data_IF_383052963705
#
_entry.id   IF_383052963705
#
_cell.length_a   1.000
_cell.length_b   1.000
_cell.length_c   1.000
_cell.angle_alpha   90.00
_cell.angle_beta   90.00
_cell.angle_gamma   90.00
#
_symmetry.space_group_name_H-M   'P 1'
#
loop_
_entity.id
_entity.type
_entity.pdbx_description
1 polymer ?
#
# COMPACT_ATOMS: atom_id res chain seq x y z
N UNK A 1 -41.86 -1.18 -6.33
CA UNK A 1 -40.72 -0.30 -6.84
C UNK A 1 -40.01 -0.04 -5.67
N UNK A 2 -40.41 0.26 -4.74
CA UNK A 2 -40.03 1.02 -3.62
C UNK A 2 -38.95 -0.64 -3.02
N UNK A 3 -39.43 -1.16 -2.78
CA UNK A 3 -38.96 -2.46 -2.33
C UNK A 3 -37.43 -3.22 -3.27
N UNK A 4 -37.29 -2.90 -3.94
CA UNK A 4 -36.07 -3.04 -4.82
C UNK A 4 -35.12 -1.63 -4.45
N UNK A 5 -35.40 -0.78 -4.42
CA UNK A 5 -34.20 0.57 -3.42
C UNK A 5 -33.60 0.10 -1.95
N UNK A 6 -34.67 -0.43 -1.25
CA UNK A 6 -34.80 -0.76 -0.16
C UNK A 6 -33.22 -1.66 0.44
N UNK A 7 -33.48 -2.69 -0.95
CA UNK A 7 -32.75 -4.19 -0.75
C UNK A 7 -31.48 -3.75 -1.19
N UNK A 8 -31.31 -2.71 -2.04
CA UNK A 8 -29.94 -1.98 -1.88
C UNK A 8 -29.08 -1.65 -1.04
N UNK A 9 -30.30 -0.26 0.07
CA UNK A 9 -29.67 0.45 0.69
C UNK A 9 -29.15 -0.84 1.76
N UNK A 10 -29.87 -1.56 2.10
CA UNK A 10 -29.18 -3.09 3.24
C UNK A 10 -27.69 -3.24 2.55
N UNK A 11 -27.64 -3.67 1.38
CA UNK A 11 -26.63 -4.82 1.03
C UNK A 11 -25.45 -3.11 1.10
N UNK A 12 -25.64 -2.10 0.77
CA UNK A 12 -24.83 -1.16 0.58
C UNK A 12 -24.24 -0.93 2.80
N UNK A 13 -24.92 -1.08 3.34
CA UNK A 13 -24.96 -1.13 5.18
C UNK A 13 -24.23 -2.37 5.55
N UNK A 14 -24.44 -3.46 4.92
CA UNK A 14 -23.71 -4.49 5.32
C UNK A 14 -22.04 -4.65 4.66
N UNK A 15 -21.83 -4.19 3.84
CA UNK A 15 -20.34 -3.92 3.57
C UNK A 15 -19.63 -3.04 4.53
N UNK A 16 -19.95 -2.46 5.37
CA UNK A 16 -19.51 -1.23 5.80
C UNK A 16 -18.60 -1.32 7.22
N UNK A 17 -18.24 -2.95 7.36
CA UNK A 17 -17.58 -3.25 8.39
C UNK A 17 -16.13 -3.01 8.72
N UNK A 18 -15.54 -2.05 8.36
CA UNK A 18 -14.17 -1.20 8.29
C UNK A 18 -14.19 -0.36 7.15
N UNK A 19 -13.14 0.59 7.45
CA UNK A 19 -13.12 1.25 6.09
C UNK A 19 -12.55 0.19 5.20
N UNK A 20 -12.57 0.49 3.84
CA UNK A 20 -12.27 -0.18 2.45
C UNK A 20 -10.32 0.21 2.21
N UNK A 21 -10.09 1.42 2.60
CA UNK A 21 -8.31 1.35 3.15
C UNK A 21 -7.52 0.77 4.29
N UNK A 22 -8.53 0.08 5.18
CA UNK A 22 -7.99 -0.61 6.22
C UNK A 22 -7.38 -2.10 5.68
N UNK A 23 -7.94 -2.62 4.63
CA UNK A 23 -8.25 -4.01 4.84
C UNK A 23 -6.82 -4.62 4.20
N UNK A 24 -6.33 -5.12 4.34
CA UNK A 24 -5.11 -5.76 3.89
C UNK A 24 -5.16 -6.77 3.03
N UNK A 25 -4.88 -6.37 1.71
CA UNK A 25 -4.46 -7.39 0.41
C UNK A 25 -3.26 -6.88 -0.50
N UNK A 26 -2.98 -7.96 -1.20
CA UNK A 26 -2.46 -7.99 -1.91
C UNK A 26 -2.63 -7.59 -2.80
N UNK A 27 -2.26 -6.48 -4.30
CA UNK A 27 -2.30 -6.25 -5.22
C UNK A 27 -2.23 -6.91 -6.64
N UNK A 28 -2.78 -7.73 -7.39
CA UNK A 28 -2.21 -8.66 -8.19
C UNK A 28 -2.38 -7.86 -9.48
N UNK A 29 -1.39 -7.12 -10.21
CA UNK A 29 -1.75 -6.29 -11.36
C UNK A 29 -1.47 -7.28 -12.71
N UNK A 30 -1.83 -7.71 -13.46
CA UNK A 30 -2.16 -8.31 -14.94
C UNK A 30 -0.96 -7.23 -15.48
N UNK A 31 0.43 -8.05 -16.07
CA UNK A 31 1.43 -7.76 -17.09
C UNK A 31 0.24 -7.10 -18.54
N UNK A 32 -0.42 -5.85 -18.28
CA UNK A 32 -0.38 -5.59 -19.82
C UNK A 32 0.39 -5.08 -20.42
N UNK A 33 0.47 -5.64 -21.93
CA UNK A 33 1.50 -4.90 -22.56
C UNK A 33 1.72 -3.99 -23.02
N UNK A 34 2.46 -3.19 -22.90
CA UNK A 34 2.66 -1.82 -22.97
C UNK A 34 1.96 -1.60 -24.61
N UNK A 35 1.00 -1.06 -24.70
CA UNK A 35 0.51 -0.14 -25.90
C UNK A 35 0.87 1.10 -26.00
N UNK A 36 1.70 1.36 -26.65
CA UNK A 36 2.56 2.87 -26.81
C UNK A 36 1.42 3.57 -26.99
N UNK A 37 1.07 4.44 -26.39
CA UNK A 37 -0.22 5.47 -26.81
C UNK A 37 0.64 6.74 -26.30
N UNK A 38 0.56 7.88 -27.62
CA UNK A 38 1.39 9.01 -26.97
C UNK A 38 1.39 9.97 -25.84
N UNK A 39 0.56 8.91 -24.79
CA UNK A 39 -0.28 9.95 -23.69
C UNK A 39 0.06 8.42 -22.45
N UNK A 40 1.02 7.96 -22.66
CA UNK A 40 1.00 6.70 -21.63
C UNK A 40 0.35 7.11 -20.07
N UNK A 41 -0.92 7.19 -19.66
CA UNK A 41 -1.19 7.25 -18.34
C UNK A 41 -0.10 6.29 -17.37
N UNK A 42 0.56 6.66 -16.87
CA UNK A 42 1.30 5.83 -15.64
C UNK A 42 0.54 5.00 -14.48
N UNK A 43 0.61 4.30 -14.31
CA UNK A 43 -0.32 3.08 -13.51
C UNK A 43 0.76 2.68 -12.46
N UNK A 44 -0.49 2.73 -11.44
CA UNK A 44 0.22 2.53 -9.93
C UNK A 44 1.28 1.18 -10.14
N UNK A 45 2.43 1.41 -9.26
CA UNK A 45 3.08 0.19 -9.05
C UNK A 45 3.12 -0.85 -8.33
N UNK A 46 2.13 -0.14 -6.85
CA UNK A 46 1.58 -0.82 -5.21
C UNK A 46 0.98 -2.43 -5.72
N UNK A 47 1.77 -2.54 -5.10
CA UNK A 47 1.32 -4.40 -4.78
C UNK A 47 0.78 -5.31 -3.29
N UNK A 48 0.79 -4.20 -2.61
CA UNK A 48 0.15 -4.42 -1.59
C UNK A 48 -0.83 -3.21 -1.04
N UNK A 49 -1.45 -3.57 -0.14
CA UNK A 49 -2.67 -2.97 0.95
C UNK A 49 -3.02 -2.86 1.97
N UNK A 50 -2.97 -1.97 3.30
CA UNK A 50 -2.55 -0.50 3.25
C UNK A 50 -1.20 -0.54 2.98
N UNK A 51 -0.84 1.00 2.76
CA UNK A 51 0.69 1.28 2.49
C UNK A 51 0.99 2.10 4.01
N UNK A 52 -0.26 2.49 4.83
CA UNK A 52 0.62 3.15 6.34
C UNK A 52 1.41 2.50 7.04
N UNK A 53 2.04 2.67 7.53
CA UNK A 53 3.14 1.48 8.82
C UNK A 53 1.81 1.29 9.26
N UNK A 54 0.96 2.37 10.13
CA UNK A 54 0.28 1.90 10.92
C UNK A 54 -0.73 0.74 11.13
N UNK A 55 -1.14 0.55 9.76
CA UNK A 55 -2.38 -0.11 9.42
C UNK A 55 -2.35 -1.26 9.13
N UNK A 56 -0.51 -1.42 8.52
CA UNK A 56 -0.10 -2.68 7.89
C UNK A 56 -0.11 -3.94 9.21
N UNK A 57 -0.52 -5.34 9.10
CA UNK A 57 -0.46 -6.21 9.94
C UNK A 57 1.36 -6.59 10.00
N UNK A 58 1.69 -6.79 10.61
CA UNK A 58 3.12 -7.39 11.09
C UNK A 58 3.41 -8.41 10.23
N UNK A 59 2.46 -9.82 10.37
CA UNK A 59 2.74 -10.59 9.66
C UNK A 59 1.76 -11.30 8.38
N UNK A 60 2.06 -9.72 7.53
CA UNK A 60 1.04 -9.96 6.26
C UNK A 60 2.19 -11.36 5.59
N UNK A 61 1.18 -12.00 4.55
CA UNK A 61 1.85 -12.66 3.47
C UNK A 61 2.92 -12.14 2.88
N UNK A 62 2.03 -11.05 1.78
CA UNK A 62 3.05 -10.24 1.03
C UNK A 62 4.89 -9.59 1.55
N UNK A 63 5.00 -9.43 3.06
CA UNK A 63 6.04 -9.62 3.44
C UNK A 63 7.42 -10.85 2.92
N UNK A 64 6.77 -11.74 3.25
CA UNK A 64 7.44 -12.95 2.84
C UNK A 64 8.88 -12.53 1.49
N UNK A 65 9.91 -12.64 1.51
CA UNK A 65 10.86 -12.62 0.33
C UNK A 65 10.56 -10.97 0.00
N UNK A 66 10.47 -9.97 0.65
CA UNK A 66 9.68 -8.55 0.28
C UNK A 66 11.02 -7.71 0.28
N UNK A 67 11.29 -7.05 -0.79
CA UNK A 67 12.06 -5.79 -0.55
C UNK A 67 11.29 -4.73 0.22
N UNK A 68 11.56 -4.34 1.56
CA UNK A 68 10.76 -3.32 1.71
C UNK A 68 11.44 -2.08 1.83
N UNK A 69 10.69 -0.87 1.01
CA UNK A 69 10.61 0.18 0.49
C UNK A 69 9.71 1.15 1.74
N UNK A 70 10.39 1.75 2.96
CA UNK A 70 9.77 2.73 3.76
C UNK A 70 9.91 4.21 3.52
N UNK A 71 8.77 5.31 3.16
CA UNK A 71 8.76 6.64 2.92
C UNK A 71 7.94 7.26 3.34
N UNK A 72 8.80 8.67 3.76
CA UNK A 72 8.15 9.79 4.13
C UNK A 72 6.70 9.72 2.81
N UNK A 73 5.73 10.02 3.57
CA UNK A 73 4.05 9.96 2.80
C UNK A 73 4.30 11.24 2.06
N UNK A 74 4.71 12.96 2.51
CA UNK A 74 5.44 13.59 1.68
C UNK A 74 6.47 13.23 0.45
N UNK A 75 7.63 12.45 0.48
CA UNK A 75 8.34 12.40 -0.37
C UNK A 75 7.56 11.35 -1.78
N UNK A 76 6.23 10.38 -1.15
CA UNK A 76 5.58 9.83 -2.48
C UNK A 76 4.50 10.59 -3.13
N UNK A 77 4.37 11.79 -2.21
CA UNK A 77 3.48 12.93 -2.88
C UNK A 77 3.74 14.16 -3.74
N UNK A 78 5.46 14.49 -3.07
CA UNK A 78 5.68 15.43 -3.97
C UNK A 78 6.49 15.22 -5.42
N UNK A 79 7.04 13.80 -5.14
CA UNK A 79 7.70 13.27 -6.16
C UNK A 79 7.13 12.83 -7.09
N UNK A 80 6.79 13.28 -8.63
CA UNK A 80 6.14 13.01 -9.22
C UNK A 80 6.35 11.36 -10.20
N UNK A 81 7.43 10.98 -10.31
CA UNK A 81 8.05 9.88 -10.90
C UNK A 81 8.35 8.87 -9.37
N UNK A 82 8.03 8.59 -8.42
CA UNK A 82 7.76 8.02 -7.12
C UNK A 82 7.89 6.56 -7.48
N UNK A 83 6.93 6.33 -8.29
CA UNK A 83 6.54 4.79 -8.98
C UNK A 83 7.49 4.19 -9.18
N UNK A 84 7.49 4.63 -10.51
CA UNK A 84 8.78 4.57 -11.51
C UNK A 84 10.49 3.96 -10.69
N UNK A 85 10.95 5.54 -10.07
CA UNK A 85 12.17 5.47 -9.27
C UNK A 85 12.57 4.90 -7.95
N UNK A 86 11.30 4.35 -7.20
CA UNK A 86 11.08 3.76 -6.06
C UNK A 86 10.73 2.35 -5.61
N UNK A 87 9.78 2.16 -6.50
CA UNK A 87 8.73 1.32 -6.61
C UNK A 87 8.98 0.07 -7.67
N UNK A 88 9.88 -0.66 -7.83
CA UNK A 88 10.34 -1.53 -8.60
C UNK A 88 9.80 -3.41 -8.28
N UNK A 89 9.70 -4.08 -9.15
CA UNK A 89 9.60 -5.58 -8.70
C UNK A 89 8.74 -5.82 -6.87
N UNK A 90 9.43 -6.29 -6.87
CA UNK A 90 8.67 -6.90 -5.33
C UNK A 90 9.30 -6.41 -4.09
N UNK A 91 9.40 -5.08 -4.31
CA UNK A 91 9.20 -4.24 -3.52
C UNK A 91 7.75 -3.49 -2.52
N UNK A 92 7.74 -3.92 -1.67
CA UNK A 92 6.42 -3.47 -0.69
C UNK A 92 7.15 -1.76 0.13
N UNK A 93 5.96 -1.40 -0.25
CA UNK A 93 6.19 -0.04 0.35
C UNK A 93 5.19 0.45 0.92
N UNK A 94 5.48 0.89 2.42
CA UNK A 94 5.27 1.61 3.31
C UNK A 94 5.42 2.95 3.56
N UNK A 95 4.34 3.66 4.09
CA UNK A 95 4.35 5.28 4.05
C UNK A 95 3.94 6.00 5.69
N UNK A 96 4.65 6.16 6.19
CA UNK A 96 4.38 7.56 7.25
C UNK A 96 5.18 8.76 7.33
N UNK A 97 4.83 9.62 8.45
CA UNK A 97 5.35 10.76 8.72
C UNK A 97 5.37 10.57 10.66
N UNK A 98 7.39 10.14 10.53
CA UNK A 98 6.95 10.34 12.08
C UNK A 98 6.82 11.77 12.69
N UNK A 99 6.43 12.53 12.40
CA UNK A 99 6.30 14.03 12.92
C UNK A 99 5.11 14.15 12.91
N UNK A 100 4.30 14.21 12.26
CA UNK A 100 2.88 13.82 11.80
C UNK A 100 1.60 12.70 13.46
N UNK A 101 2.35 11.89 12.52
CA UNK A 101 1.54 10.32 13.21
C UNK A 101 1.90 10.37 14.81
N UNK A 102 2.97 10.98 15.08
CA UNK A 102 3.13 10.94 16.76
C UNK A 102 3.50 9.63 17.85
N UNK A 103 4.21 8.63 16.77
CA UNK A 103 4.31 7.47 16.88
C UNK A 103 5.61 6.76 16.76
N UNK A 104 6.41 6.36 17.79
CA UNK A 104 7.42 5.87 17.14
C UNK A 104 7.48 4.12 16.12
N UNK A 105 7.70 4.25 15.09
CA UNK A 105 7.99 3.18 14.16
C UNK A 105 8.82 2.49 14.24
N UNK A 106 9.63 2.66 15.09
CA UNK A 106 11.03 1.74 15.40
C UNK A 106 10.68 0.33 16.06
N UNK A 107 9.76 0.34 16.91
CA UNK A 107 9.39 -1.29 17.76
C UNK A 107 8.49 -2.06 16.14
N UNK A 108 7.55 -1.29 15.39
CA UNK A 108 6.35 -1.96 14.52
C UNK A 108 7.67 -2.57 13.29
N UNK A 109 8.19 -1.61 13.10
CA UNK A 109 9.56 -2.20 11.95
C UNK A 109 10.04 -3.26 11.89
N UNK A 110 10.97 -3.33 13.36
CA UNK A 110 11.47 -4.31 13.90
C UNK A 110 10.54 -5.62 14.07
N UNK A 111 9.54 -5.64 14.41
CA UNK A 111 8.30 -6.41 14.19
C UNK A 111 8.21 -7.36 12.76
N UNK A 112 8.55 -6.46 11.81
CA UNK A 112 8.19 -6.58 10.23
C UNK A 112 9.55 -7.53 10.26
N UNK A 113 10.62 -6.71 10.43
CA UNK A 113 12.16 -7.27 9.71
C UNK A 113 11.81 -8.60 10.32
N UNK A 114 11.70 -8.64 11.76
CA UNK A 114 12.10 -9.90 12.33
C UNK A 114 11.28 -10.76 11.96
N UNK A 115 10.27 -10.70 11.96
CA UNK A 115 9.29 -12.11 11.59
C UNK A 115 8.85 -12.65 10.62
N UNK A 116 9.87 -11.39 9.35
CA UNK A 116 9.12 -11.84 8.04
C UNK A 116 10.53 -12.16 7.29
N UNK A 117 10.81 -12.49 6.59
CA UNK A 117 12.07 -12.74 5.34
C UNK A 117 12.08 -11.51 4.54
N UNK A 118 12.31 -10.41 5.12
CA UNK A 118 13.19 -8.95 4.40
C UNK A 118 14.49 -9.11 3.98
N UNK A 119 14.48 -9.45 2.47
CA UNK A 119 15.85 -9.40 2.13
C UNK A 119 16.43 -7.62 1.78
N UNK A 120 15.57 -6.62 1.77
CA UNK A 120 16.44 -5.45 2.09
C UNK A 120 15.63 -4.54 2.47
N UNK A 121 15.75 -3.14 2.81
CA UNK A 121 15.44 -2.26 3.16
C UNK A 121 15.68 -0.85 2.48
N UNK A 122 15.06 -0.29 2.06
CA UNK A 122 15.18 1.01 1.34
C UNK A 122 14.48 2.61 2.39
N UNK A 123 14.89 3.42 2.65
CA UNK A 123 14.40 4.51 2.67
C UNK A 123 14.48 5.77 2.44
N UNK A 124 13.22 6.19 2.08
CA UNK A 124 13.45 7.73 1.09
C UNK A 124 12.34 8.69 2.17
N UNK A 125 13.71 10.05 2.40
CA UNK A 125 13.13 10.82 3.09
C UNK A 125 13.37 11.83 2.47
N UNK A 126 13.20 13.02 2.65
CA UNK A 126 12.86 14.57 2.12
C UNK A 126 13.75 15.30 2.75
#
# INVERSE_FOLDING_TARGET
MENKQRKMRKEGMTLSFGCPGSKSRNIQRQDVPAVETPQAQQTSRLSQWPVQVKLVPVNAPYFDGARLLIAADCAAYAYAAFHERFIKGQHITLVGCPKLDGVDYSEKLTEIIRENDIKSVTVVRM
#
